data_IF_714083485145
#
_entry.id   IF_714083485145
#
_cell.length_a   1.000
_cell.length_b   1.000
_cell.length_c   1.000
_cell.angle_alpha   90.00
_cell.angle_beta   90.00
_cell.angle_gamma   90.00
#
_symmetry.space_group_name_H-M   'P 1'
#
loop_
_entity.id
_entity.type
_entity.pdbx_description
1 polymer ?
#
# COMPACT_ATOMS: atom_id res chain seq x y z
N UNK A 1 -5.54 4.80 5.23
CA UNK A 1 -4.78 3.98 3.95
C UNK A 1 -4.94 2.30 4.43
N UNK A 2 -5.52 1.95 2.95
CA UNK A 2 -6.26 0.60 2.97
C UNK A 2 -5.03 -0.33 3.09
N UNK A 3 -4.79 -1.37 4.19
CA UNK A 3 -4.09 -2.23 4.64
C UNK A 3 -4.02 -3.35 3.72
N UNK A 4 -3.20 -3.93 4.03
CA UNK A 4 -2.76 -5.42 2.82
C UNK A 4 -1.62 -5.53 2.43
N UNK A 5 -1.53 -5.92 0.82
CA UNK A 5 -0.50 -6.83 0.36
C UNK A 5 -0.35 -6.60 -0.70
N UNK A 6 0.45 -6.61 -1.66
CA UNK A 6 0.59 -6.55 -3.43
C UNK A 6 1.09 -7.57 -3.68
N UNK A 7 0.50 -8.03 -4.76
CA UNK A 7 1.05 -9.82 -5.38
C UNK A 7 1.43 -9.55 -6.64
N UNK A 8 2.58 -10.15 -6.81
CA UNK A 8 3.36 -10.18 -8.17
C UNK A 8 2.87 -11.15 -8.36
N UNK A 9 1.62 -11.54 -9.38
CA UNK A 9 1.06 -12.81 -10.43
C UNK A 9 1.65 -13.04 -11.04
N UNK A 10 1.89 -14.62 -11.66
CA UNK A 10 2.57 -15.28 -12.56
C UNK A 10 1.74 -14.94 -13.82
N UNK A 11 0.55 -14.55 -13.68
CA UNK A 11 0.09 -14.05 -14.82
C UNK A 11 0.56 -12.31 -15.59
N UNK A 12 1.66 -12.16 -15.26
CA UNK A 12 1.79 -10.67 -15.28
C UNK A 12 0.92 -9.67 -14.85
N UNK A 13 -0.05 -10.07 -13.72
CA UNK A 13 -0.94 -8.83 -13.30
C UNK A 13 -0.64 -8.85 -11.80
N UNK A 14 -0.13 -7.34 -11.36
CA UNK A 14 0.22 -6.60 -9.85
C UNK A 14 -1.29 -6.72 -9.09
N UNK A 15 -1.26 -7.69 -8.22
CA UNK A 15 -3.07 -7.44 -7.65
C UNK A 15 -2.32 -7.10 -6.12
N UNK A 16 -3.70 -6.52 -5.33
CA UNK A 16 -4.04 -5.82 -4.00
C UNK A 16 -4.71 -6.60 -3.04
N UNK A 17 -4.09 -7.39 -2.28
CA UNK A 17 -5.56 -8.18 -1.10
C UNK A 17 -5.32 -7.45 0.11
N UNK A 18 -6.60 -6.90 0.13
CA UNK A 18 -6.36 -5.97 1.69
C UNK A 18 -6.76 -7.19 3.06
N UNK A 19 -6.24 -6.80 4.07
CA UNK A 19 -6.13 -7.57 5.37
C UNK A 19 -7.72 -7.47 5.65
N UNK A 20 -8.67 -6.59 5.04
CA UNK A 20 -9.75 -7.12 5.44
C UNK A 20 -10.82 -7.98 4.88
N UNK A 21 -10.14 -8.50 3.49
CA UNK A 21 -10.33 -9.75 3.05
C UNK A 21 -9.60 -10.65 2.37
N UNK A 22 -9.28 -12.08 3.37
CA UNK A 22 -8.09 -12.61 2.36
C UNK A 22 -8.13 -13.50 1.10
N UNK A 23 -9.76 -13.79 0.89
CA UNK A 23 -9.93 -14.48 -0.19
C UNK A 23 -10.11 -13.77 -1.60
N UNK A 24 -9.90 -12.42 -1.84
CA UNK A 24 -10.21 -11.97 -3.06
C UNK A 24 -8.78 -10.84 -3.62
N UNK A 25 -7.97 -11.28 -4.27
CA UNK A 25 -6.99 -10.44 -4.63
C UNK A 25 -7.36 -9.71 -6.09
N UNK A 26 -8.09 -8.20 -5.66
CA UNK A 26 -7.77 -7.30 -7.20
C UNK A 26 -6.78 -6.64 -8.05
N UNK A 27 -7.05 -7.01 -9.40
CA UNK A 27 -5.63 -6.25 -9.85
C UNK A 27 -5.41 -4.44 -9.71
N UNK A 28 -4.59 -4.23 -9.25
CA UNK A 28 -4.82 -3.01 -8.93
C UNK A 28 -4.35 -1.86 -10.03
N UNK A 29 -4.42 -2.10 -11.28
CA UNK A 29 -4.83 -1.01 -12.42
C UNK A 29 -6.28 -1.03 -12.63
N UNK A 30 -7.19 -2.02 -11.67
CA UNK A 30 -8.81 -1.76 -12.05
C UNK A 30 -8.84 -1.05 -10.53
N UNK A 31 -8.10 -1.20 -9.89
CA UNK A 31 -7.82 0.03 -8.45
C UNK A 31 -7.55 1.30 -8.91
N UNK A 32 -6.73 1.29 -10.00
CA UNK A 32 -6.12 2.54 -9.91
C UNK A 32 -7.30 3.23 -10.75
N UNK A 33 -7.98 2.84 -12.01
CA UNK A 33 -8.95 3.81 -12.48
C UNK A 33 -9.97 3.69 -12.02
N UNK A 34 -10.13 2.89 -10.87
CA UNK A 34 -11.45 3.37 -9.70
C UNK A 34 -11.31 4.33 -9.20
N UNK A 35 -10.15 5.03 -8.72
CA UNK A 35 -9.69 5.78 -7.85
C UNK A 35 -8.91 6.95 -8.16
N UNK A 36 -8.43 7.04 -9.45
CA UNK A 36 -7.44 7.67 -10.39
C UNK A 36 -8.40 9.31 -10.37
N UNK A 37 -9.59 9.27 -10.65
CA UNK A 37 -10.32 10.41 -11.15
C UNK A 37 -10.61 10.97 -9.72
N UNK A 38 -10.62 10.77 -8.71
CA UNK A 38 -10.66 11.13 -7.28
C UNK A 38 -9.54 11.25 -6.90
N UNK A 39 -8.41 11.14 -6.89
CA UNK A 39 -7.09 11.07 -5.89
C UNK A 39 -6.07 11.33 -6.56
N UNK A 40 -5.32 12.11 -7.32
CA UNK A 40 -3.90 12.04 -8.21
C UNK A 40 -3.10 11.29 -7.29
N UNK A 41 -2.82 11.60 -6.17
CA UNK A 41 -2.08 10.78 -5.28
C UNK A 41 -1.80 9.36 -4.83
N UNK A 42 -3.48 8.67 -5.30
CA UNK A 42 -3.33 7.05 -4.78
C UNK A 42 -2.49 6.52 -4.80
N UNK A 43 -1.31 5.98 -5.69
CA UNK A 43 -0.25 5.42 -6.02
C UNK A 43 0.48 5.46 -4.76
N UNK A 44 1.01 6.80 -3.77
CA UNK A 44 1.34 6.81 -3.00
C UNK A 44 0.82 5.93 -1.57
N UNK A 45 -0.45 6.11 -1.99
CA UNK A 45 -1.30 5.07 -0.90
C UNK A 45 -0.77 3.35 -1.03
N UNK A 46 -0.25 3.10 -2.28
CA UNK A 46 0.65 1.83 -2.34
C UNK A 46 2.07 1.49 -2.03
N UNK A 47 2.66 2.55 -2.10
CA UNK A 47 4.69 2.60 -1.77
C UNK A 47 4.65 1.58 -0.68
N UNK A 48 3.87 1.79 0.65
CA UNK A 48 4.61 0.97 1.52
C UNK A 48 4.08 -0.15 2.16
N UNK A 49 3.46 -0.95 0.91
CA UNK A 49 2.72 -2.29 1.16
C UNK A 49 3.72 -3.06 1.03
N UNK A 50 3.62 -4.46 2.03
CA UNK A 50 4.29 -5.53 2.01
C UNK A 50 4.04 -6.19 0.18
N UNK A 51 4.85 -6.65 -0.42
CA UNK A 51 5.24 -7.33 -1.79
C UNK A 51 5.15 -8.71 -1.50
N UNK A 52 4.53 -9.65 -2.08
CA UNK A 52 4.26 -10.58 -2.37
C UNK A 52 4.66 -11.09 -3.76
N UNK A 53 5.41 -12.79 -4.14
CA UNK A 53 5.69 -12.47 -5.19
C UNK A 53 5.03 -14.15 -5.25
N UNK A 54 4.34 -14.43 -6.40
CA UNK A 54 3.48 -15.66 -6.37
C UNK A 54 4.16 -16.55 -6.99
N UNK A 55 4.51 -17.69 -6.50
CA UNK A 55 5.62 -19.23 -7.65
C UNK A 55 5.08 -19.14 -8.65
N UNK A 56 5.94 -19.08 -9.82
CA UNK A 56 6.17 -19.94 -10.73
C UNK A 56 6.41 -17.94 -11.72
N UNK A 57 6.06 -16.93 -10.76
CA UNK A 57 6.44 -15.84 -11.43
C UNK A 57 8.04 -15.18 -11.79
N UNK A 58 8.01 -15.17 -13.26
CA UNK A 58 9.50 -14.91 -13.37
C UNK A 58 9.67 -13.72 -14.16
N UNK A 59 10.86 -13.14 -13.59
CA UNK A 59 11.33 -11.51 -13.94
C UNK A 59 10.87 -11.17 -15.19
N UNK A 60 10.87 -11.60 -16.22
CA UNK A 60 10.03 -11.17 -17.21
C UNK A 60 8.17 -10.62 -17.22
N UNK A 61 7.77 -11.42 -16.51
CA UNK A 61 6.37 -10.83 -15.58
C UNK A 61 6.63 -9.73 -15.10
N UNK A 62 7.27 -9.83 -14.00
CA UNK A 62 7.37 -8.53 -13.34
C UNK A 62 7.32 -7.17 -14.45
N UNK A 63 8.85 -7.35 -15.82
CA UNK A 63 9.16 -6.05 -16.17
C UNK A 63 7.95 -5.98 -17.08
N UNK A 64 6.89 -6.79 -17.50
CA UNK A 64 5.54 -6.60 -18.37
C UNK A 64 4.76 -5.42 -17.68
N UNK A 65 4.75 -5.81 -15.96
CA UNK A 65 3.79 -5.05 -14.90
C UNK A 65 4.27 -3.55 -15.16
N UNK A 66 5.46 -3.21 -15.11
CA UNK A 66 6.05 -1.70 -15.14
C UNK A 66 6.20 -0.97 -16.25
N UNK A 67 5.95 -2.07 -17.36
CA UNK A 67 5.67 -1.61 -19.04
C UNK A 67 4.52 -1.35 -19.18
N UNK A 68 3.48 -1.83 -18.84
CA UNK A 68 1.82 -1.93 -18.83
C UNK A 68 1.19 -0.58 -18.12
N UNK A 69 2.70 0.31 -17.97
CA UNK A 69 2.10 1.67 -17.01
C UNK A 69 1.39 1.81 -15.92
N UNK A 70 1.69 0.67 -15.04
CA UNK A 70 1.35 0.77 -13.25
C UNK A 70 2.15 1.93 -12.50
N UNK A 71 1.72 2.55 -12.23
CA UNK A 71 2.07 3.82 -11.84
C UNK A 71 1.51 4.78 -12.72
N UNK A 72 2.20 5.11 -13.52
CA UNK A 72 1.98 6.44 -15.07
C UNK A 72 1.75 5.97 -16.11
N UNK A 73 0.41 6.55 -16.80
CA UNK A 73 0.07 5.75 -18.69
C UNK A 73 1.48 6.29 -19.04
N UNK A 74 2.03 7.92 -18.67
CA UNK A 74 2.91 7.93 -19.63
C UNK A 74 3.98 9.11 -18.60
N UNK A 75 5.28 8.95 -19.05
CA UNK A 75 6.11 10.04 -18.14
C UNK A 75 5.86 10.87 -17.81
N UNK A 76 5.34 11.86 -19.13
CA UNK A 76 4.82 13.28 -18.59
C UNK A 76 3.63 13.71 -17.46
N UNK A 77 2.80 12.42 -17.32
CA UNK A 77 1.87 12.02 -16.07
C UNK A 77 3.05 12.30 -14.96
N UNK A 78 3.88 11.07 -15.00
CA UNK A 78 4.42 11.51 -13.92
C UNK A 78 5.22 12.64 -13.35
N UNK A 79 5.79 13.08 -14.38
CA UNK A 79 6.86 14.75 -14.14
C UNK A 79 5.47 15.56 -13.94
N UNK A 80 4.19 15.63 -14.13
CA UNK A 80 3.18 16.46 -14.00
C UNK A 80 2.99 16.29 -12.31
N UNK A 81 2.38 15.10 -12.12
CA UNK A 81 2.49 14.51 -10.15
C UNK A 81 3.07 14.98 -9.32
N UNK A 82 4.82 14.72 -10.10
CA UNK A 82 5.53 15.24 -9.22
C UNK A 82 6.02 16.68 -8.75
N UNK A 83 5.74 17.71 -9.95
CA UNK A 83 5.76 18.70 -9.89
C UNK A 83 4.60 19.69 -8.67
N UNK A 84 3.12 18.76 -8.84
CA UNK A 84 2.01 18.97 -8.24
C UNK A 84 2.42 18.51 -6.73
N UNK A 85 3.23 17.60 -6.25
CA UNK A 85 3.48 17.13 -5.33
C UNK A 85 4.63 18.01 -4.25
N UNK A 86 5.46 18.11 -5.01
CA UNK A 86 6.33 19.26 -4.79
C UNK A 86 5.64 20.59 -4.37
N UNK A 87 5.18 20.99 -5.16
CA UNK A 87 4.57 22.31 -4.89
C UNK A 87 3.38 22.14 -3.49
N UNK A 88 2.58 21.00 -2.99
CA UNK A 88 2.43 20.92 -1.87
C UNK A 88 3.08 20.96 -1.04
N UNK A 89 4.27 19.80 -1.16
CA UNK A 89 5.53 19.96 -0.03
C UNK A 89 5.92 21.22 0.40
N UNK A 90 6.14 22.47 -0.64
CA UNK A 90 6.83 23.63 -0.45
C UNK A 90 5.26 24.47 -0.14
N UNK A 91 4.22 24.50 -0.04
CA UNK A 91 3.45 24.61 0.88
C UNK A 91 3.49 24.52 2.30
N UNK A 92 3.22 23.38 2.54
CA UNK A 92 2.95 22.65 3.81
C UNK A 92 4.56 23.13 4.50
N UNK A 93 5.52 23.09 4.29
CA UNK A 93 6.31 23.32 4.83
C UNK A 93 6.36 25.01 5.07
N UNK A 94 5.81 25.39 4.62
CA UNK A 94 5.55 27.05 5.39
C UNK A 94 4.25 26.95 6.04
N UNK A 95 3.49 26.35 5.99
CA UNK A 95 2.26 26.23 7.49
C UNK A 95 3.04 25.47 8.61
N UNK A 96 3.95 24.70 8.68
CA UNK A 96 4.83 23.71 9.65
C UNK A 96 5.36 24.99 10.72
N UNK A 97 6.23 26.03 9.55
CA UNK A 97 7.05 26.83 10.33
C UNK A 97 5.81 27.91 11.22
N UNK A 98 4.75 28.26 11.10
CA UNK A 98 3.98 28.96 12.08
C UNK A 98 3.38 27.90 13.24
N UNK A 99 3.50 26.99 13.16
CA UNK A 99 2.74 26.09 14.51
C UNK A 99 3.93 25.88 15.62
N UNK A 100 5.05 25.91 14.87
CA UNK A 100 6.16 25.00 16.14
C UNK A 100 6.52 26.01 16.97
N UNK A 101 5.88 26.93 17.77
CA UNK A 101 6.19 28.25 18.37
C UNK A 101 5.50 27.96 19.54
N UNK A 102 3.99 27.08 19.72
CA UNK A 102 3.55 27.01 20.90
C UNK A 102 3.28 25.83 22.34
N UNK A 103 3.71 25.23 21.70
CA UNK A 103 3.57 24.20 22.61
C UNK A 103 5.08 22.62 23.14
N UNK A 104 5.81 23.18 24.10
CA UNK A 104 7.14 22.02 24.30
C UNK A 104 6.90 22.92 25.80
N UNK A 105 6.46 22.70 26.88
CA UNK A 105 6.54 22.58 27.41
C UNK A 105 6.96 21.03 28.77
N UNK A 106 8.17 20.62 28.79
CA UNK A 106 8.81 19.06 29.01
C UNK A 106 8.58 19.53 30.78
N UNK A 107 7.14 18.72 31.05
CA UNK A 107 7.29 18.18 32.43
C UNK A 107 7.95 16.63 32.84
N UNK A 108 9.11 16.90 33.22
CA UNK A 108 9.44 15.49 33.82
C UNK A 108 9.39 15.63 35.13
N UNK A 109 8.38 14.09 35.14
CA UNK A 109 8.56 13.84 36.44
C UNK A 109 8.12 11.92 36.39
N UNK A 110 8.86 11.07 37.02
CA UNK A 110 9.14 9.59 36.00
C UNK A 110 8.12 9.14 37.51
N UNK A 111 6.94 9.10 36.99
CA UNK A 111 6.11 8.03 37.62
C UNK A 111 4.99 7.70 36.41
N UNK A 112 5.02 6.19 37.36
CA UNK A 112 4.19 5.37 36.26
C UNK A 112 3.28 5.51 35.37
N UNK A 113 2.96 6.28 34.64
CA UNK A 113 1.77 6.72 33.77
C UNK A 113 0.68 5.70 33.49
N UNK A 114 -0.02 6.05 34.92
CA UNK A 114 -1.13 4.98 34.86
C UNK A 114 -2.08 5.72 34.11
N UNK A 115 -2.40 4.77 32.62
CA UNK A 115 -3.27 4.67 31.15
C UNK A 115 -4.04 4.62 31.62
N UNK A 116 -5.67 5.60 31.79
CA UNK A 116 -7.31 5.48 32.23
C UNK A 116 -7.42 5.63 30.48
N UNK A 117 -8.03 4.22 29.76
CA UNK A 117 -8.68 4.38 28.55
C UNK A 117 -10.02 4.71 29.20
N UNK A 118 -10.88 5.79 28.52
CA UNK A 118 -12.12 6.53 28.67
C UNK A 118 -13.10 5.60 27.77
N UNK A 119 -14.14 5.76 28.20
CA UNK A 119 -15.18 5.35 26.75
C UNK A 119 -15.13 6.23 25.19
N UNK A 120 -15.24 5.19 24.49
CA UNK A 120 -15.19 6.23 23.29
C UNK A 120 -13.52 6.87 23.06
N UNK A 121 -12.74 6.17 23.52
CA UNK A 121 -11.39 6.81 23.34
C UNK A 121 -10.41 5.63 21.86
N UNK A 122 -10.92 5.25 21.93
CA UNK A 122 -11.20 4.27 20.37
C UNK A 122 -12.22 4.70 19.19
N UNK A 123 -13.05 5.41 19.45
CA UNK A 123 -13.97 5.76 18.64
C UNK A 123 -13.90 6.05 17.27
N UNK A 124 -12.99 7.13 17.39
CA UNK A 124 -12.36 7.46 16.07
C UNK A 124 -11.38 6.12 15.28
N UNK A 125 -10.62 5.68 15.72
CA UNK A 125 -10.26 4.26 15.24
C UNK A 125 -11.38 3.23 14.94
N UNK A 126 -11.95 2.81 15.61
CA UNK A 126 -13.17 2.18 14.81
C UNK A 126 -13.86 2.67 13.35
N UNK A 127 -14.69 4.34 13.73
CA UNK A 127 -15.37 4.73 12.73
C UNK A 127 -14.00 4.64 11.19
N UNK A 128 -13.08 5.03 11.58
CA UNK A 128 -11.80 4.54 10.50
C UNK A 128 -11.90 3.27 9.92
N UNK A 129 -11.86 1.86 10.73
CA UNK A 129 -11.87 1.17 10.27
C UNK A 129 -12.87 0.69 9.59
N UNK A 130 -14.09 1.02 10.10
CA UNK A 130 -15.52 0.93 9.30
C UNK A 130 -15.61 1.20 7.90
N UNK A 131 -15.21 2.73 7.77
CA UNK A 131 -15.03 3.36 7.11
C UNK A 131 -13.90 2.63 5.66
N UNK A 132 -12.62 2.34 6.06
CA UNK A 132 -11.72 1.44 4.68
C UNK A 132 -12.14 0.32 4.66
N UNK A 133 -13.32 -0.67 5.59
CA UNK A 133 -13.97 -1.50 4.84
C UNK A 133 -14.93 -1.36 4.07
N UNK A 134 -16.02 -0.06 4.39
CA UNK A 134 -16.87 0.41 3.37
C UNK A 134 -15.76 0.74 2.05
N UNK A 135 -15.24 1.15 1.83
CA UNK A 135 -14.68 1.84 0.70
C UNK A 135 -13.40 0.41 0.07
N UNK A 136 -12.98 -0.79 0.54
CA UNK A 136 -12.85 -2.19 -0.19
C UNK A 136 -13.83 -3.17 -0.20
N UNK A 137 -15.05 -2.81 -0.10
CA UNK A 137 -16.43 -3.21 -0.48
C UNK A 137 -16.63 -2.45 -1.74
N UNK A 138 -16.55 -1.01 -2.17
CA UNK A 138 -17.21 -0.45 -2.82
C UNK A 138 -16.08 -0.68 -4.14
N UNK A 139 -14.43 -0.62 -3.80
CA UNK A 139 -13.85 -0.74 -4.87
C UNK A 139 -13.98 -2.09 -5.75
N UNK A 140 -14.25 -2.80 -4.54
CA UNK A 140 -14.19 -4.73 -5.35
C UNK A 140 -15.65 -4.49 -6.00
N UNK A 141 -16.56 -4.09 -5.45
CA UNK A 141 -18.08 -4.27 -6.70
C UNK A 141 -17.59 -3.34 -8.28
N UNK A 142 -16.75 -2.20 -7.79
CA UNK A 142 -16.24 -1.39 -9.28
C UNK A 142 -15.89 -1.97 -9.76
N UNK A 143 -14.69 -3.11 -9.22
CA UNK A 143 -13.91 -3.98 -10.43
C UNK A 143 -14.32 -4.90 -10.99
N UNK A 144 -15.17 -5.70 -10.34
CA UNK A 144 -16.10 -6.84 -11.02
C UNK A 144 -16.86 -6.71 -11.85
N UNK A 145 -17.52 -4.89 -11.82
CA UNK A 145 -18.53 -4.38 -13.08
C UNK A 145 -17.29 -4.61 -14.26
N UNK A 146 -16.63 -3.39 -14.27
CA UNK A 146 -15.61 -3.43 -15.47
C UNK A 146 -15.20 -4.47 -16.06
N UNK A 147 -14.57 -5.78 -15.47
CA UNK A 147 -14.51 -7.00 -16.21
C UNK A 147 -13.20 -6.80 -17.02
N UNK A 148 -12.08 -5.80 -16.68
CA UNK A 148 -10.66 -5.45 -17.66
C UNK A 148 -10.21 -6.34 -17.21
N UNK A 149 -9.72 -7.21 -16.25
CA UNK A 149 -8.97 -7.80 -15.81
C UNK A 149 -9.34 -8.75 -14.60
N UNK A 150 -9.15 -9.78 -14.65
CA UNK A 150 -9.04 -11.24 -14.03
C UNK A 150 -9.04 -10.65 -11.82
N UNK A 151 -9.99 -10.84 -11.70
CA UNK A 151 -10.27 -10.52 -10.31
C UNK A 151 -9.67 -12.39 -9.82
N UNK A 152 -8.68 -12.40 -8.64
CA UNK A 152 -8.31 -13.75 -8.33
C UNK A 152 -8.89 -13.93 -6.75
N UNK A 153 -9.92 -15.22 -7.10
CA UNK A 153 -9.84 -15.56 -5.46
C UNK A 153 -9.30 -17.56 -5.18
N UNK A 154 -9.45 -16.99 -4.00
CA UNK A 154 -8.48 -18.16 -2.92
C UNK A 154 -7.07 -18.18 -2.65
N UNK A 155 -6.37 -18.82 -2.42
CA UNK A 155 -5.14 -18.74 -1.90
C UNK A 155 -4.21 -19.01 -2.89
N UNK A 156 -2.92 -17.73 -3.03
CA UNK A 156 -1.74 -17.86 -3.95
C UNK A 156 -0.65 -18.10 -3.55
N UNK A 157 -0.12 -18.88 -3.56
CA UNK A 157 1.09 -19.94 -2.93
C UNK A 157 2.43 -18.82 -3.04
N UNK A 158 2.94 -18.52 -2.12
CA UNK A 158 4.12 -17.32 -2.61
C UNK A 158 5.44 -18.09 -3.02
N UNK A 159 5.99 -17.86 -3.77
CA UNK A 159 7.17 -18.02 -4.00
C UNK A 159 8.57 -18.59 -2.96
N UNK A 160 9.45 -19.14 -3.61
CA UNK A 160 10.39 -19.42 -2.32
C UNK A 160 11.78 -17.95 -2.27
N UNK A 161 12.09 -17.99 -1.12
CA UNK A 161 12.63 -16.78 -1.13
C UNK A 161 14.18 -17.08 -2.01
N UNK A 162 14.72 -16.14 -2.60
CA UNK A 162 15.99 -16.63 -3.52
C UNK A 162 17.00 -17.25 -2.42
N UNK A 163 18.25 -17.93 -3.80
CA UNK A 163 19.23 -18.43 -2.71
C UNK A 163 20.38 -16.81 -2.06
N UNK A 164 20.26 -16.85 -0.22
CA UNK A 164 21.01 -15.76 0.02
C UNK A 164 22.41 -16.60 -0.70
N UNK A 165 23.44 -15.28 -1.87
CA UNK A 165 24.96 -15.63 -2.13
C UNK A 165 25.40 -13.86 -1.22
N UNK A 166 26.48 -14.92 -0.60
CA UNK A 166 27.37 -13.37 -0.26
C UNK A 166 29.00 -14.22 -0.55
N UNK A 167 29.54 -12.98 -1.72
CA UNK A 167 30.63 -13.60 -2.18
C UNK A 167 30.51 -14.71 -2.89
N UNK A 168 30.17 -15.09 -3.73
CA UNK A 168 29.80 -16.34 -4.61
C UNK A 168 29.19 -17.80 -3.58
N UNK A 169 29.35 -17.85 -1.71
CA UNK A 169 29.05 -18.80 -1.30
C UNK A 169 27.27 -18.86 -0.78
N UNK A 170 26.63 -19.47 -1.06
CA UNK A 170 25.31 -20.24 -0.18
C UNK A 170 25.52 -19.20 0.99
N UNK A 171 24.77 -18.79 1.83
CA UNK A 171 24.55 -18.44 2.73
C UNK A 171 23.35 -19.88 3.02
N UNK A 172 23.34 -20.56 4.19
CA UNK A 172 22.24 -21.16 4.30
C UNK A 172 21.65 -20.61 5.49
N UNK A 173 20.27 -20.20 5.37
CA UNK A 173 19.60 -19.63 6.34
C UNK A 173 19.38 -20.52 7.85
N UNK A 174 20.32 -20.32 9.05
CA UNK A 174 19.88 -20.59 10.22
C UNK A 174 18.94 -20.80 11.17
N UNK A 175 17.70 -20.93 10.49
CA UNK A 175 16.21 -20.83 10.66
C UNK A 175 16.09 -22.13 10.34
N UNK A 176 16.49 -22.70 10.91
CA UNK A 176 15.62 -24.54 11.38
C UNK A 176 14.94 -24.36 12.84
N UNK A 177 14.31 -23.48 12.70
CA UNK A 177 13.10 -23.78 13.80
C UNK A 177 11.90 -23.15 13.23
#
# INVERSE_FOLDING_TARGET
MMEGQLIFCSDSILRFRSNYDETTALPLLSIQKTISDTDPFFLLSFFRHTVMIEEGTTLAEMEAIFISGLFFQTPRAAASCFDELKNSLDGLGNEVSKEAESNLADSGDGKPLKIEVADGAFDSLITHMESETENWQFIKKQCQKEGSLPVRIGVITPAKPPELRLCGVICRDSSGV
#
